data_IF_602748041257
#
_entry.id   IF_602748041257
#
_cell.length_a   1.000
_cell.length_b   1.000
_cell.length_c   1.000
_cell.angle_alpha   90.00
_cell.angle_beta   90.00
_cell.angle_gamma   90.00
#
_symmetry.space_group_name_H-M   'P 1'
#
loop_
_entity.id
_entity.type
_entity.pdbx_description
1 polymer ?
#
# COMPACT_ATOMS: atom_id res chain seq x y z
N UNK A 1 14.25 -28.52 0.19
CA UNK A 1 13.81 -27.22 -0.20
C UNK A 1 14.58 -26.48 1.28
N UNK A 2 15.67 -25.65 1.35
CA UNK A 2 16.17 -25.30 2.51
C UNK A 2 15.83 -23.63 3.28
N UNK A 3 15.85 -23.83 4.71
CA UNK A 3 15.93 -23.05 5.51
C UNK A 3 17.25 -22.05 5.71
N UNK A 4 17.21 -20.47 5.54
CA UNK A 4 18.50 -20.42 6.45
C UNK A 4 18.79 -19.21 6.99
N UNK A 5 19.23 -18.74 8.15
CA UNK A 5 20.09 -17.75 8.91
C UNK A 5 20.89 -17.40 8.16
N UNK A 6 20.32 -15.79 8.40
CA UNK A 6 21.03 -14.78 7.97
C UNK A 6 21.91 -14.89 6.33
N UNK A 7 21.36 -16.05 5.52
CA UNK A 7 22.03 -16.36 4.32
C UNK A 7 20.71 -16.84 3.04
N UNK A 8 20.70 -16.82 1.90
CA UNK A 8 20.15 -17.39 1.01
C UNK A 8 19.67 -18.58 0.92
N UNK A 9 17.74 -18.45 0.71
CA UNK A 9 17.29 -19.75 0.91
C UNK A 9 16.61 -20.25 -0.76
N UNK A 10 16.12 -21.25 -0.77
CA UNK A 10 15.08 -21.56 -2.20
C UNK A 10 13.34 -21.54 -1.24
N UNK A 11 13.66 -21.90 -0.02
CA UNK A 11 12.28 -21.79 0.58
C UNK A 11 12.12 -20.54 1.78
N UNK A 12 12.70 -20.82 2.70
CA UNK A 12 12.77 -19.92 3.89
C UNK A 12 13.50 -19.34 4.42
N UNK A 13 14.09 -18.14 4.59
CA UNK A 13 15.08 -17.38 5.71
C UNK A 13 14.46 -16.87 6.64
N UNK A 14 15.50 -16.57 7.60
CA UNK A 14 15.49 -15.39 8.69
C UNK A 14 16.37 -14.56 8.67
N UNK A 15 16.27 -13.44 9.01
CA UNK A 15 17.34 -12.32 8.32
C UNK A 15 17.87 -12.11 7.20
N UNK A 16 17.58 -12.80 5.95
CA UNK A 16 17.98 -13.06 4.97
C UNK A 16 17.34 -13.43 3.37
N UNK A 17 17.74 -13.99 2.30
CA UNK A 17 17.33 -13.83 1.57
C UNK A 17 16.36 -15.01 0.94
N UNK A 18 14.95 -14.69 0.39
CA UNK A 18 14.55 -16.02 0.12
C UNK A 18 14.01 -16.32 -1.77
N UNK A 19 13.77 -17.35 -2.33
CA UNK A 19 12.69 -17.52 -3.25
C UNK A 19 11.25 -17.57 -2.97
N UNK A 20 11.11 -18.23 -1.79
CA UNK A 20 9.70 -18.63 -0.97
C UNK A 20 9.22 -17.58 -0.06
N UNK A 21 10.15 -17.57 1.52
CA UNK A 21 9.57 -16.76 2.51
C UNK A 21 10.76 -16.13 2.93
N UNK A 22 10.02 -14.54 3.74
CA UNK A 22 11.61 -13.97 4.42
C UNK A 22 11.13 -13.67 5.70
N UNK A 23 11.64 -13.74 6.92
CA UNK A 23 11.13 -12.89 8.27
C UNK A 23 12.66 -11.67 8.46
N UNK A 24 12.08 -10.37 8.58
CA UNK A 24 13.07 -9.40 8.35
C UNK A 24 14.25 -9.81 7.46
N UNK A 25 13.54 -10.29 6.28
CA UNK A 25 14.57 -10.25 4.94
C UNK A 25 14.29 -10.15 4.01
N UNK A 26 14.51 -10.05 2.52
CA UNK A 26 14.21 -10.17 1.61
C UNK A 26 13.84 -11.46 0.64
N UNK A 27 11.99 -11.15 -0.12
CA UNK A 27 11.51 -12.24 -0.33
C UNK A 27 11.21 -12.34 -1.82
N UNK A 28 11.45 -13.45 -2.97
CA UNK A 28 10.03 -13.26 -4.06
C UNK A 28 9.14 -13.43 -3.73
N UNK A 29 8.73 -14.54 -2.89
CA UNK A 29 7.30 -14.56 -2.67
C UNK A 29 6.82 -13.48 -1.34
N UNK A 30 6.73 -14.10 -0.53
CA UNK A 30 6.25 -13.54 1.12
C UNK A 30 7.46 -12.89 1.85
N UNK A 31 7.38 -11.79 2.89
CA UNK A 31 8.24 -11.38 3.42
C UNK A 31 7.41 -10.53 4.80
N UNK A 32 7.81 -11.17 5.88
CA UNK A 32 7.36 -10.35 7.52
C UNK A 32 8.68 -9.54 7.87
N UNK A 33 7.75 -8.02 8.04
CA UNK A 33 8.74 -6.97 8.12
C UNK A 33 9.90 -7.05 7.53
N UNK A 34 10.22 -7.32 6.07
CA UNK A 34 11.08 -7.09 5.09
C UNK A 34 10.72 -6.63 3.85
N UNK A 35 10.88 -6.76 2.63
CA UNK A 35 10.71 -6.69 1.53
C UNK A 35 10.51 -7.71 0.45
N UNK A 36 9.50 -7.92 -0.27
CA UNK A 36 9.16 -8.57 -1.08
C UNK A 36 8.50 -8.38 -2.74
N UNK A 37 8.85 -9.33 -3.94
CA UNK A 37 8.03 -8.77 -4.90
C UNK A 37 6.45 -9.27 -4.93
N UNK A 38 6.17 -10.35 -4.08
CA UNK A 38 4.66 -10.52 -3.84
C UNK A 38 4.39 -10.05 -2.73
N UNK A 39 4.17 -10.40 -1.79
CA UNK A 39 3.23 -9.49 -0.65
C UNK A 39 4.18 -9.29 0.67
N UNK A 40 4.14 -8.28 1.48
CA UNK A 40 4.75 -7.81 2.44
C UNK A 40 4.10 -7.60 3.96
N UNK A 41 4.08 -8.36 4.79
CA UNK A 41 3.82 -7.67 5.93
C UNK A 41 4.44 -6.78 7.22
N UNK A 42 4.10 -5.74 7.14
CA UNK A 42 4.92 -4.59 7.78
C UNK A 42 6.07 -3.73 7.47
N UNK A 43 6.01 -4.45 5.98
CA UNK A 43 7.51 -4.31 5.29
C UNK A 43 6.94 -3.54 3.80
N UNK A 44 7.71 -3.91 2.70
CA UNK A 44 7.82 -3.73 1.15
C UNK A 44 7.34 -3.95 0.36
N UNK A 45 6.41 -4.09 -0.30
CA UNK A 45 6.37 -5.23 -1.56
C UNK A 45 6.45 -4.52 -3.03
N UNK A 46 6.19 -5.25 -4.19
CA UNK A 46 5.96 -4.69 -5.68
C UNK A 46 3.94 -5.02 -5.64
N UNK A 47 3.81 -6.10 -5.24
CA UNK A 47 2.57 -6.59 -5.34
C UNK A 47 1.58 -5.72 -4.09
N UNK A 48 1.65 -6.64 -2.92
CA UNK A 48 0.81 -6.25 -1.75
C UNK A 48 1.56 -6.18 -0.66
N UNK A 49 0.97 -4.85 -0.05
CA UNK A 49 1.53 -4.80 1.19
C UNK A 49 0.31 -4.71 1.95
N UNK A 50 0.45 -5.31 3.79
CA UNK A 50 -0.65 -4.59 4.90
C UNK A 50 0.60 -4.26 5.66
N UNK A 51 0.13 -2.88 6.47
CA UNK A 51 0.88 -1.84 7.16
C UNK A 51 1.75 -1.47 6.73
N UNK A 52 2.33 -1.42 5.27
CA UNK A 52 3.76 -1.36 5.04
C UNK A 52 3.71 -0.37 3.28
N UNK A 53 4.05 -0.66 2.92
CA UNK A 53 4.11 0.15 1.32
C UNK A 53 4.69 -0.77 0.02
N UNK A 54 3.66 -0.41 -0.76
CA UNK A 54 3.39 -1.65 -2.00
C UNK A 54 3.41 -0.36 -3.58
N UNK A 55 4.04 -1.03 -4.47
CA UNK A 55 3.84 -0.29 -5.76
C UNK A 55 2.01 -0.87 -6.55
N UNK A 56 1.94 -1.97 -5.80
CA UNK A 56 -0.08 -2.47 -6.26
C UNK A 56 -0.70 -1.87 -5.24
N UNK A 57 -0.78 -2.77 -4.00
CA UNK A 57 -1.81 -2.45 -3.52
C UNK A 57 -1.59 -2.50 -1.36
N UNK A 58 -1.89 -1.62 -0.83
CA UNK A 58 -1.56 -1.27 0.36
C UNK A 58 -2.82 -1.61 1.15
N UNK A 59 -3.01 -2.18 2.33
CA UNK A 59 -3.63 -2.43 3.49
C UNK A 59 -3.21 -1.18 4.35
N UNK A 60 -3.51 -0.63 5.08
CA UNK A 60 -2.96 0.31 6.29
C UNK A 60 -2.11 1.24 5.93
N UNK A 61 -1.55 0.75 4.86
CA UNK A 61 -0.13 1.71 4.52
C UNK A 61 0.13 2.52 2.98
N UNK A 62 0.78 2.60 2.36
CA UNK A 62 1.15 3.78 1.09
C UNK A 62 1.28 3.15 0.06
N UNK A 63 0.19 3.01 -1.19
CA UNK A 63 0.66 2.67 -2.24
C UNK A 63 0.54 3.26 -3.53
N UNK A 64 1.66 2.77 -4.49
CA UNK A 64 1.27 3.51 -5.96
C UNK A 64 -0.03 3.07 -6.51
N UNK A 65 -0.15 2.79 -6.65
CA UNK A 65 -1.75 1.72 -7.09
C UNK A 65 -2.64 2.37 -6.25
N UNK A 66 -3.32 1.20 -5.27
CA UNK A 66 -4.30 1.04 -4.92
C UNK A 66 -4.27 1.68 -2.93
N UNK A 67 -4.87 2.18 -2.24
CA UNK A 67 -4.61 1.99 -0.94
C UNK A 67 -5.99 1.24 -0.16
N UNK A 68 -6.34 0.73 0.85
CA UNK A 68 -7.39 0.80 2.04
C UNK A 68 -6.57 1.58 3.57
N UNK A 69 -7.57 2.55 3.51
CA UNK A 69 -6.88 3.26 4.82
C UNK A 69 -5.76 4.00 5.10
N UNK A 70 -5.20 3.87 3.85
CA UNK A 70 -3.87 4.59 3.88
C UNK A 70 -3.78 6.01 2.62
N UNK A 71 -2.93 5.80 2.17
CA UNK A 71 -2.34 6.55 0.69
C UNK A 71 -1.99 6.05 -0.36
N UNK A 72 -2.18 6.27 -1.31
CA UNK A 72 -2.08 6.32 -3.08
C UNK A 72 -1.90 7.64 -3.97
N UNK A 73 -1.17 7.40 -5.02
CA UNK A 73 -0.89 7.56 -5.86
C UNK A 73 -2.13 7.63 -6.91
N UNK A 74 -3.04 6.30 -6.94
CA UNK A 74 -4.08 5.99 -7.64
C UNK A 74 -5.13 6.56 -7.04
N UNK A 75 -5.38 5.62 -6.42
CA UNK A 75 -7.13 4.79 -5.64
C UNK A 75 -7.17 4.88 -4.11
N UNK A 76 -7.47 5.58 -3.03
CA UNK A 76 -7.93 5.14 -2.02
C UNK A 76 -9.25 4.95 -1.30
N UNK A 77 -9.36 3.91 -0.40
CA UNK A 77 -10.80 3.84 0.07
C UNK A 77 -10.63 4.51 1.69
N UNK A 78 -10.84 5.29 2.09
CA UNK A 78 -10.65 5.69 3.64
C UNK A 78 -9.56 6.42 4.08
N UNK A 79 -8.74 6.59 2.84
CA UNK A 79 -7.47 7.02 3.02
C UNK A 79 -7.52 9.00 2.25
N UNK A 80 -6.04 8.26 1.77
CA UNK A 80 -5.69 10.00 0.89
C UNK A 80 -5.22 9.44 -0.49
N UNK A 81 -5.90 10.25 -1.68
CA UNK A 81 -5.39 9.64 -3.12
C UNK A 81 -4.61 10.47 -3.78
N UNK A 82 -3.55 11.29 -4.86
CA UNK A 82 -3.28 11.67 -5.31
C UNK A 82 -4.40 11.64 -6.75
N UNK A 83 -5.73 10.17 -7.21
CA UNK A 83 -6.02 10.46 -8.19
C UNK A 83 -7.60 10.04 -7.68
N UNK A 84 -8.11 9.06 -7.29
CA UNK A 84 -9.20 9.21 -6.29
C UNK A 84 -9.70 8.79 -5.26
N UNK A 85 -10.24 9.23 -4.27
CA UNK A 85 -10.51 8.40 -3.11
C UNK A 85 -12.08 8.33 -3.02
N UNK A 86 -12.47 7.43 -2.08
CA UNK A 86 -13.62 7.27 -1.26
C UNK A 86 -13.55 7.20 0.33
N UNK A 87 -14.75 8.05 0.60
CA UNK A 87 -14.75 8.67 1.49
C UNK A 87 -13.21 8.97 2.43
N UNK A 88 -12.27 9.29 1.73
CA UNK A 88 -11.40 10.36 2.13
C UNK A 88 -10.96 11.70 1.70
N UNK A 89 -9.65 12.13 1.54
CA UNK A 89 -9.12 13.30 0.54
C UNK A 89 -8.56 12.62 -0.69
N UNK A 90 -8.65 13.51 -1.97
CA UNK A 90 -8.57 13.32 -3.54
C UNK A 90 -7.49 14.87 -3.90
N UNK A 91 -6.47 14.65 -4.37
CA UNK A 91 -6.24 15.36 -4.97
C UNK A 91 -6.64 16.06 -6.71
N UNK A 92 -7.42 15.02 -7.12
CA UNK A 92 -8.90 14.48 -8.47
C UNK A 92 -9.66 14.76 -8.02
N UNK A 93 -10.53 13.63 -7.82
CA UNK A 93 -12.06 13.24 -7.36
C UNK A 93 -12.02 12.56 -6.22
N UNK A 94 -12.73 12.95 -5.36
CA UNK A 94 -13.18 12.66 -3.95
C UNK A 94 -15.08 11.90 -3.80
N UNK A 95 -15.50 10.86 -3.45
CA UNK A 95 -16.56 10.24 -3.28
C UNK A 95 -16.72 10.84 -1.50
N UNK A 96 -18.30 11.05 -1.10
CA UNK A 96 -18.20 10.81 0.16
C UNK A 96 -16.98 12.04 0.96
N UNK A 97 -16.10 12.93 0.20
CA UNK A 97 -14.66 13.27 0.86
C UNK A 97 -14.84 14.79 1.08
N UNK A 98 -13.17 14.91 0.41
CA UNK A 98 -12.52 16.38 0.43
C UNK A 98 -12.18 16.43 -1.00
N UNK A 99 -11.61 17.48 -2.28
CA UNK A 99 -10.63 17.74 -3.03
C UNK A 99 -9.86 18.55 -2.95
N UNK A 100 -9.09 18.74 -3.21
CA UNK A 100 -7.80 19.05 -2.49
C UNK A 100 -7.33 20.20 -3.39
N UNK A 101 -7.79 21.62 -3.99
CA UNK A 101 -7.61 22.32 -4.75
C UNK A 101 -7.77 23.28 -4.75
N UNK A 102 -6.82 24.60 -6.07
CA UNK A 102 -7.81 25.93 -6.28
C UNK A 102 -8.59 26.46 -6.83
N UNK A 103 -9.58 26.38 -6.16
CA UNK A 103 -11.06 26.35 -6.99
C UNK A 103 -11.14 27.93 -7.82
N UNK A 104 -10.13 27.94 -9.28
CA UNK A 104 -10.83 29.22 -10.14
C UNK A 104 -12.31 28.11 -10.55
N UNK A 105 -13.21 28.85 -9.62
CA UNK A 105 -14.38 28.45 -10.50
C UNK A 105 -15.68 27.67 -9.14
N UNK A 106 -15.72 27.21 -8.86
CA UNK A 106 -16.51 26.35 -7.94
C UNK A 106 -15.85 25.71 -6.22
N UNK A 107 -16.59 26.27 -5.30
CA UNK A 107 -16.25 25.80 -3.28
C UNK A 107 -16.60 24.23 -3.89
N UNK A 108 -15.90 23.35 -3.82
CA UNK A 108 -15.99 22.28 -4.28
C UNK A 108 -16.27 21.77 -1.88
N UNK A 109 -16.83 22.26 -1.54
CA UNK A 109 -17.16 21.65 -0.40
C UNK A 109 -17.92 20.37 -0.43
N UNK A 110 -17.22 19.31 -0.39
CA UNK A 110 -18.32 17.78 -1.06
C UNK A 110 -19.34 17.71 -0.18
N UNK A 111 -20.23 17.52 -1.83
CA UNK A 111 -21.67 16.97 -1.12
C UNK A 111 -21.73 15.72 -0.76
N UNK A 112 -21.02 15.24 0.50
CA UNK A 112 -21.28 14.00 0.94
C UNK A 112 -21.84 13.18 2.20
N UNK A 113 -22.81 14.14 2.96
CA UNK A 113 -23.55 14.36 3.94
C UNK A 113 -24.68 14.57 4.25
N UNK A 114 -25.48 14.38 3.34
CA UNK A 114 -27.59 14.04 3.66
C UNK A 114 -27.55 12.81 3.33
N UNK A 115 -28.12 12.26 3.87
CA UNK A 115 -28.98 10.34 4.18
C UNK A 115 -28.96 10.17 5.17
#
# INVERSE_FOLDING_TARGET
MGEAEGGAAMGEAEGGAAMGEAEGGAAMGEAEGGAAMGEAEGGAAMGEAEGGAAMGEAEGGAAMGEAEGGAAMGEAEGGAAMGEARGGAAMGEARGGAVMGEAEGRAVMGEGGRS
#
